data_IF_601793098423
#
_entry.id   IF_601793098423
#
_cell.length_a   1.000
_cell.length_b   1.000
_cell.length_c   1.000
_cell.angle_alpha   90.00
_cell.angle_beta   90.00
_cell.angle_gamma   90.00
#
_symmetry.space_group_name_H-M   'P 1'
#
loop_
_entity.id
_entity.type
_entity.pdbx_description
1 polymer ?
#
# COMPACT_ATOMS: atom_id res chain seq x y z
N UNK A 1 4.80 2.18 -11.33
CA UNK A 1 3.82 2.15 -10.27
C UNK A 1 3.52 1.03 -9.64
N UNK A 2 3.13 1.11 -8.82
CA UNK A 2 2.89 -0.32 -7.68
C UNK A 2 1.50 -0.54 -7.31
N UNK A 3 0.80 -1.49 -8.17
CA UNK A 3 -0.66 -1.83 -8.37
C UNK A 3 -1.20 -2.85 -7.53
N UNK A 4 -2.12 -2.67 -6.27
CA UNK A 4 -2.03 -3.09 -5.07
C UNK A 4 -3.36 -4.35 -5.60
N UNK A 5 -3.77 -4.00 -7.12
CA UNK A 5 -5.05 -5.01 -7.28
C UNK A 5 -6.52 -4.67 -6.72
N UNK A 6 -7.35 -5.35 -7.06
CA UNK A 6 -8.80 -5.02 -6.35
C UNK A 6 -8.87 -5.41 -5.60
N UNK A 7 -9.07 -4.42 -4.48
CA UNK A 7 -9.09 -4.69 -3.02
C UNK A 7 -11.10 -4.44 -2.98
N UNK A 8 -11.60 -5.70 -2.37
CA UNK A 8 -12.96 -5.84 -1.81
C UNK A 8 -13.39 -5.34 -0.14
N UNK A 9 -13.68 -3.85 -0.47
CA UNK A 9 -13.48 -3.30 0.69
C UNK A 9 -15.18 -3.58 1.09
N UNK A 10 -15.84 -4.33 0.79
CA UNK A 10 -17.16 -5.02 1.53
C UNK A 10 -17.02 -5.71 2.63
N UNK A 11 -16.09 -6.61 2.44
CA UNK A 11 -15.42 -7.03 4.09
C UNK A 11 -14.42 -6.61 4.99
N UNK A 12 -14.35 -4.69 4.78
CA UNK A 12 -13.51 -4.22 5.41
C UNK A 12 -14.27 -3.05 6.17
N UNK A 13 -13.84 -3.18 7.39
CA UNK A 13 -14.09 -2.27 8.52
C UNK A 13 -14.16 -0.41 7.96
N UNK A 14 -14.92 0.79 8.23
CA UNK A 14 -14.46 1.55 7.68
C UNK A 14 -12.73 2.19 8.00
N UNK A 15 -12.26 2.02 8.77
CA UNK A 15 -11.09 2.13 9.76
C UNK A 15 -9.72 1.42 8.39
N UNK A 16 -10.44 0.20 8.41
CA UNK A 16 -9.77 -0.68 7.65
C UNK A 16 -9.09 -0.27 5.91
N UNK A 17 -10.96 -0.11 5.77
CA UNK A 17 -10.71 0.62 4.36
C UNK A 17 -10.11 1.90 4.32
N UNK A 18 -10.19 2.81 4.81
CA UNK A 18 -9.09 3.88 5.13
C UNK A 18 -7.84 3.68 4.95
N UNK A 19 -7.27 2.76 5.49
CA UNK A 19 -5.96 1.85 5.64
C UNK A 19 -5.73 1.78 4.48
N UNK A 20 -6.60 0.47 4.11
CA UNK A 20 -6.31 0.32 2.03
C UNK A 20 -6.12 1.22 1.53
N UNK A 21 -7.02 2.30 1.35
CA UNK A 21 -6.99 3.61 0.53
C UNK A 21 -5.89 4.23 0.71
N UNK A 22 -5.18 4.42 1.91
CA UNK A 22 -4.04 5.36 2.09
C UNK A 22 -3.10 4.63 1.36
N UNK A 23 -2.88 3.11 1.82
CA UNK A 23 -1.68 2.19 0.64
C UNK A 23 -1.87 2.47 -0.92
N UNK A 24 -2.87 2.84 -1.25
CA UNK A 24 -3.14 2.59 -2.58
C UNK A 24 -2.83 4.12 -3.49
N UNK A 25 -3.30 5.30 -2.03
CA UNK A 25 -2.81 6.71 -2.93
C UNK A 25 -1.37 6.65 -2.93
N UNK A 26 -0.43 6.35 -1.76
CA UNK A 26 0.70 6.35 -1.85
C UNK A 26 1.65 5.25 -3.30
N UNK A 27 0.87 4.48 -3.49
CA UNK A 27 1.60 3.18 -4.01
C UNK A 27 1.58 4.11 -5.54
N UNK A 28 0.17 4.24 -5.73
CA UNK A 28 -0.01 5.67 -7.58
C UNK A 28 0.65 6.53 -7.14
N UNK A 29 0.47 7.83 -6.51
CA UNK A 29 1.18 9.01 -6.45
C UNK A 29 0.65 9.52 -5.02
N UNK A 30 1.58 9.58 -4.36
CA UNK A 30 2.00 10.19 -2.74
C UNK A 30 1.32 11.78 -2.86
N UNK A 31 1.01 12.23 -3.78
CA UNK A 31 0.57 13.70 -3.93
C UNK A 31 -1.19 13.56 -4.10
N UNK A 32 -1.80 12.42 -4.30
CA UNK A 32 -2.56 12.09 -3.56
C UNK A 32 -3.35 12.11 -2.46
N UNK A 33 -2.52 12.00 -1.55
CA UNK A 33 -2.65 12.08 0.13
C UNK A 33 -2.54 13.86 0.37
N UNK A 34 -3.75 14.38 0.13
CA UNK A 34 -3.53 15.66 0.37
C UNK A 34 -4.30 15.74 2.01
N UNK A 35 -4.75 17.22 2.06
CA UNK A 35 -5.73 17.72 3.49
C UNK A 35 -6.64 17.04 3.74
N UNK A 36 -7.83 16.81 2.50
CA UNK A 36 -8.79 16.55 3.16
C UNK A 36 -8.84 14.98 3.17
N UNK A 37 -7.99 14.30 2.47
CA UNK A 37 -7.59 12.71 2.93
C UNK A 37 -7.00 12.56 4.62
N UNK A 38 -6.00 13.40 4.54
CA UNK A 38 -5.50 13.17 6.02
C UNK A 38 -6.63 13.59 7.53
N UNK A 39 -7.71 14.70 6.83
CA UNK A 39 -9.34 14.69 7.43
C UNK A 39 -10.24 13.69 7.59
N UNK A 40 -10.01 12.65 6.69
CA UNK A 40 -10.48 11.66 6.53
C UNK A 40 -10.17 10.49 7.62
N UNK A 41 -8.44 10.20 7.31
CA UNK A 41 -7.97 9.59 8.04
C UNK A 41 -7.77 10.10 9.67
N UNK A 42 -7.47 11.12 10.16
CA UNK A 42 -8.10 11.64 11.46
C UNK A 42 -9.66 11.34 11.91
N UNK A 43 -10.74 10.78 11.30
CA UNK A 43 -11.91 9.98 11.38
C UNK A 43 -12.03 8.67 12.43
N UNK A 44 -10.85 7.82 12.25
CA UNK A 44 -10.68 6.45 12.53
C UNK A 44 -9.11 6.59 13.29
N UNK A 45 -8.58 7.32 13.32
CA UNK A 45 -6.96 7.01 13.94
C UNK A 45 -6.53 7.98 14.25
N UNK A 46 -6.00 8.41 15.32
CA UNK A 46 -5.20 9.33 15.94
C UNK A 46 -3.93 9.79 15.46
N UNK A 47 -3.26 11.55 15.67
CA UNK A 47 -2.15 11.62 14.42
C UNK A 47 -0.74 10.52 15.19
N UNK A 48 -0.97 9.78 16.08
CA UNK A 48 0.35 8.66 16.75
C UNK A 48 -0.04 7.57 15.37
N UNK A 49 -1.07 6.96 15.68
CA UNK A 49 -1.41 6.51 14.71
C UNK A 49 -1.70 6.26 13.17
N UNK A 50 -1.54 7.38 12.71
CA UNK A 50 -1.43 8.18 11.26
C UNK A 50 -0.04 7.89 11.01
N UNK A 51 0.93 8.60 11.32
CA UNK A 51 2.66 8.21 11.36
C UNK A 51 2.75 7.06 11.56
N UNK A 52 1.90 6.25 12.37
CA UNK A 52 2.48 4.41 12.29
C UNK A 52 2.03 4.00 11.03
N UNK A 53 0.84 4.39 10.32
CA UNK A 53 0.62 3.29 9.16
C UNK A 53 0.79 3.99 7.83
N UNK A 54 1.11 5.51 7.80
CA UNK A 54 1.97 5.63 6.56
C UNK A 54 3.23 5.29 6.54
N UNK A 55 4.09 5.06 7.98
CA UNK A 55 5.44 4.47 7.82
C UNK A 55 5.98 3.33 7.31
N UNK A 56 4.84 2.22 7.93
CA UNK A 56 4.18 0.75 7.36
C UNK A 56 3.90 0.84 6.11
N UNK A 57 3.12 1.75 5.72
CA UNK A 57 2.70 1.58 4.18
C UNK A 57 3.82 2.31 3.24
N UNK A 58 4.92 3.34 3.32
CA UNK A 58 6.03 3.64 3.02
C UNK A 58 7.40 2.41 2.87
N UNK A 59 7.32 1.91 3.83
CA UNK A 59 8.49 0.30 3.98
C UNK A 59 8.09 -0.80 2.80
N UNK A 60 6.61 -0.62 2.49
CA UNK A 60 6.13 -2.06 1.67
C UNK A 60 6.42 -0.97 0.14
N UNK A 61 6.40 0.12 -0.09
CA UNK A 61 6.45 0.93 -1.29
C UNK A 61 7.93 0.41 -1.56
N UNK A 62 8.50 1.17 -0.61
CA UNK A 62 10.21 0.76 -0.96
C UNK A 62 10.44 -0.53 -1.30
N UNK A 63 10.13 -1.93 -0.17
CA UNK A 63 10.06 -3.13 -0.41
C UNK A 63 9.67 -3.46 -2.00
N UNK A 64 8.93 -2.96 -2.26
CA UNK A 64 8.27 -3.19 -4.05
C UNK A 64 9.19 -2.97 -5.02
N UNK A 65 9.63 -1.72 -4.93
CA UNK A 65 10.74 -1.16 -5.91
C UNK A 65 11.92 -1.59 -6.00
N UNK A 66 11.95 -1.94 -4.80
CA UNK A 66 14.00 -2.60 -4.68
C UNK A 66 13.54 -4.26 -5.65
N UNK A 67 12.47 -4.74 -4.86
CA UNK A 67 11.99 -6.37 -5.31
C UNK A 67 12.04 -6.35 -7.06
N UNK A 68 11.00 -5.36 -7.67
CA UNK A 68 10.67 -5.03 -9.06
C UNK A 68 12.25 -4.99 -9.74
N UNK A 69 12.94 -3.75 -9.14
CA UNK A 69 14.43 -3.61 -9.95
C UNK A 69 15.06 -4.51 -9.83
N UNK A 70 15.54 -4.93 -8.98
CA UNK A 70 15.92 -6.26 -8.84
C UNK A 70 15.32 -7.60 -9.43
N UNK A 71 14.17 -7.70 -9.97
CA UNK A 71 13.84 -8.83 -10.64
C UNK A 71 13.59 -10.29 -9.59
N UNK A 72 13.83 -9.70 -8.72
CA UNK A 72 13.66 -10.71 -7.11
C UNK A 72 12.42 -11.47 -7.53
N UNK A 73 12.86 -13.26 -7.70
CA UNK A 73 11.40 -14.20 -7.22
C UNK A 73 11.26 -14.33 -5.97
N UNK A 74 10.14 -14.81 -6.20
CA UNK A 74 9.52 -15.28 -5.30
C UNK A 74 10.51 -16.69 -4.53
N UNK A 75 10.38 -17.37 -3.25
CA UNK A 75 10.54 -18.14 -2.93
C UNK A 75 10.21 -19.96 -3.65
N UNK A 76 11.24 -20.75 -4.12
CA UNK A 76 11.00 -21.63 -4.87
C UNK A 76 9.73 -22.53 -4.62
N UNK A 77 9.21 -22.75 -3.24
CA UNK A 77 7.91 -23.15 -2.15
C UNK A 77 6.89 -22.47 -2.03
N UNK A 78 7.16 -21.05 -2.84
CA UNK A 78 5.92 -19.74 -2.63
C UNK A 78 4.89 -20.22 -3.77
N UNK A 79 3.82 -20.13 -3.30
CA UNK A 79 2.64 -19.95 -3.88
C UNK A 79 2.56 -18.68 -5.02
N UNK A 80 3.88 -17.61 -5.15
CA UNK A 80 3.90 -16.68 -6.46
C UNK A 80 4.46 -16.91 -7.32
N UNK A 81 4.11 -16.43 -8.32
CA UNK A 81 4.66 -16.68 -9.64
C UNK A 81 6.05 -16.31 -10.15
N UNK A 82 6.83 -17.14 -10.66
CA UNK A 82 8.40 -16.38 -10.36
C UNK A 82 8.71 -16.32 -12.21
N UNK A 83 9.35 -15.32 -12.54
CA UNK A 83 10.02 -15.47 -13.87
C UNK A 83 9.41 -14.17 -14.09
N UNK A 84 8.85 -13.38 -13.54
CA UNK A 84 8.25 -12.09 -14.11
C UNK A 84 8.59 -11.12 -14.76
N UNK A 85 8.21 -10.86 -16.03
CA UNK A 85 8.57 -10.14 -17.09
C UNK A 85 8.09 -8.47 -17.19
N UNK A 86 8.62 -7.67 -16.76
CA UNK A 86 8.63 -6.60 -16.61
C UNK A 86 8.35 -5.86 -17.92
N UNK A 87 7.28 -5.13 -18.77
CA UNK A 87 7.77 -4.60 -20.06
C UNK A 87 8.77 -3.49 -20.00
#
# INVERSE_FOLDING_TARGET
MCIIGHVDESGLTPREATAVRLAERMARDPHEVDDDFFSQLRQHFTDEEIVEVVFAASIFNWGNKFNITMRMDAAPDGSYETGMRYP
#
